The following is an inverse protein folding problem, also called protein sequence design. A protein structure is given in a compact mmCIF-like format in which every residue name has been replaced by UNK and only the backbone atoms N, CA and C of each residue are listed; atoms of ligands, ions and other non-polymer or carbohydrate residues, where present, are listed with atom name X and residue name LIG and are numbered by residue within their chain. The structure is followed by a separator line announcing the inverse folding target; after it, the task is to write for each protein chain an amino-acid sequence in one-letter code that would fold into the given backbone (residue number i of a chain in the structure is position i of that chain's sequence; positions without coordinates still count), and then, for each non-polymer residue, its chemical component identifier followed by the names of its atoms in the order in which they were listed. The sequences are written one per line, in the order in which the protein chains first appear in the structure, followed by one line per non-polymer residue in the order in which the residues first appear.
data_IF_804532677796
#
_entry.id   IF_804532677796
#
_cell.length_a   1.000
_cell.length_b   1.000
_cell.length_c   1.000
_cell.angle_alpha   90.00
_cell.angle_beta   90.00
_cell.angle_gamma   90.00
#
_symmetry.space_group_name_H-M   'P 1'
#
loop_
_entity.id
_entity.type
_entity.pdbx_description
1 polymer ?
#
# COMPACT_ATOMS: atom_id res chain seq x y z
N UNK A 1 10.20 0.24 -3.09
CA UNK A 1 11.19 -0.52 -1.96
C UNK A 1 11.73 -1.66 -2.25
N UNK A 2 11.42 -2.76 -2.78
CA UNK A 2 12.11 -3.55 -2.89
C UNK A 2 13.41 -3.61 -3.94
N UNK A 3 13.68 -2.79 -5.20
CA UNK A 3 14.09 -2.98 -6.19
C UNK A 3 15.24 -2.19 -5.51
N UNK A 4 15.54 -1.40 -4.50
CA UNK A 4 16.58 -0.94 -3.87
C UNK A 4 17.26 -1.81 -3.55
N UNK A 5 16.77 -2.17 -2.47
CA UNK A 5 17.10 -3.02 -1.02
C UNK A 5 17.10 -4.63 -1.78
N UNK A 6 16.54 -5.03 -3.20
CA UNK A 6 16.80 -6.42 -3.18
C UNK A 6 17.99 -6.96 -3.49
N UNK A 7 19.01 -6.38 -4.26
CA UNK A 7 20.54 -7.12 -3.64
C UNK A 7 21.31 -7.05 -2.61
N UNK A 8 20.53 -6.29 -1.90
CA UNK A 8 21.80 -6.03 -0.55
C UNK A 8 21.22 -7.06 0.32
N UNK A 9 19.68 -7.06 0.44
CA UNK A 9 18.68 -7.58 1.26
C UNK A 9 19.00 -9.15 0.99
N UNK A 10 19.09 -9.55 -0.68
CA UNK A 10 19.46 -10.88 -0.89
C UNK A 10 20.52 -11.56 -0.21
N UNK A 11 21.88 -10.37 -0.47
CA UNK A 11 23.08 -10.39 0.12
C UNK A 11 23.46 -11.59 1.66
N UNK A 12 22.63 -10.03 2.41
CA UNK A 12 22.41 -10.29 3.61
C UNK A 12 21.79 -11.64 4.21
N UNK A 13 20.66 -12.06 3.19
CA UNK A 13 19.99 -13.49 3.80
C UNK A 13 20.99 -14.22 3.27
N UNK A 14 21.46 -14.43 2.53
CA UNK A 14 22.60 -15.41 1.84
C UNK A 14 23.27 -15.66 3.05
N UNK A 15 24.54 -14.54 3.65
CA UNK A 15 25.35 -14.69 4.65
C UNK A 15 24.79 -15.33 5.64
N UNK A 16 23.76 -15.20 5.89
CA UNK A 16 22.70 -15.16 7.47
C UNK A 16 22.52 -16.58 7.39
N UNK A 17 22.45 -17.42 6.08
CA UNK A 17 22.23 -18.60 5.88
C UNK A 17 23.63 -19.79 5.98
N UNK A 18 24.83 -18.94 5.53
CA UNK A 18 26.27 -19.70 5.63
C UNK A 18 26.43 -19.37 6.62
N UNK A 19 26.24 -18.25 7.84
CA UNK A 19 26.88 -19.15 9.31
C UNK A 19 25.50 -19.24 10.33
N UNK A 20 25.01 -20.16 9.81
CA UNK A 20 23.94 -21.56 10.29
C UNK A 20 22.57 -20.65 11.38
N UNK A 21 22.49 -19.04 10.95
CA UNK A 21 21.53 -18.68 11.74
C UNK A 21 20.29 -18.87 11.45
N UNK A 22 19.61 -19.64 11.57
CA UNK A 22 18.50 -20.17 11.40
C UNK A 22 17.06 -19.33 11.95
N UNK A 23 17.22 -18.65 11.73
CA UNK A 23 15.86 -17.65 12.25
C UNK A 23 14.84 -17.11 11.37
N UNK A 24 13.82 -17.72 12.32
CA UNK A 24 12.74 -17.23 11.44
C UNK A 24 12.13 -15.54 11.70
N UNK A 25 11.57 -15.32 10.27
CA UNK A 25 11.68 -13.63 10.30
C UNK A 25 10.43 -13.83 9.32
N UNK A 26 9.07 -13.02 10.21
CA UNK A 26 8.13 -12.88 10.00
C UNK A 26 7.33 -14.36 9.75
N UNK A 27 7.34 -15.05 10.21
CA UNK A 27 6.99 -16.65 10.44
C UNK A 27 7.47 -17.32 8.70
N UNK A 28 8.38 -17.17 8.39
CA UNK A 28 9.04 -17.69 7.20
C UNK A 28 10.78 -18.20 7.56
N UNK A 29 11.37 -19.31 7.19
CA UNK A 29 12.70 -19.47 7.26
C UNK A 29 13.33 -18.28 6.10
N UNK A 30 14.78 -18.42 6.67
CA UNK A 30 15.63 -17.98 5.47
C UNK A 30 15.80 -18.37 4.22
N UNK A 31 15.62 -19.72 4.31
CA UNK A 31 15.73 -20.67 2.95
C UNK A 31 14.67 -20.39 2.10
N UNK A 32 13.69 -20.33 2.79
CA UNK A 32 11.84 -19.90 1.86
C UNK A 32 12.06 -17.96 1.71
N UNK A 33 13.10 -17.49 2.00
CA UNK A 33 13.08 -16.44 2.16
C UNK A 33 13.73 -16.07 0.49
N UNK A 34 15.02 -16.98 0.37
CA UNK A 34 15.71 -16.72 -0.73
C UNK A 34 15.55 -17.55 -1.62
N UNK A 35 14.37 -18.73 -1.53
CA UNK A 35 13.88 -19.11 -2.57
C UNK A 35 12.88 -17.94 -3.41
N UNK A 36 12.21 -17.18 -2.51
CA UNK A 36 11.47 -16.04 -2.99
C UNK A 36 12.09 -15.05 -3.76
N UNK A 37 13.69 -15.10 -3.68
CA UNK A 37 14.58 -14.05 -4.30
C UNK A 37 14.77 -14.64 -5.49
N UNK A 38 15.00 -15.97 -4.95
CA UNK A 38 15.40 -16.39 -6.76
C UNK A 38 14.20 -16.35 -7.96
N UNK A 39 12.93 -16.45 -7.18
CA UNK A 39 12.04 -16.42 -8.18
C UNK A 39 11.80 -15.37 -8.77
N UNK A 40 11.93 -14.24 -8.14
CA UNK A 40 12.05 -12.76 -8.56
C UNK A 40 12.28 -12.60 -9.65
N UNK A 41 11.73 -12.13 -10.75
CA UNK A 41 12.85 -11.51 -11.76
C UNK A 41 13.43 -10.17 -11.57
N UNK A 42 14.77 -9.91 -11.79
CA UNK A 42 15.22 -8.84 -11.45
C UNK A 42 14.68 -7.14 -12.28
N UNK A 43 14.67 -6.50 -11.65
CA UNK A 43 14.40 -5.23 -12.18
C UNK A 43 15.34 -4.83 -13.48
N UNK A 44 14.83 -4.96 -14.22
CA UNK A 44 15.80 -4.19 -15.34
C UNK A 44 15.90 -2.99 -15.48
N UNK A 45 15.11 -2.02 -14.40
CA UNK A 45 15.65 -0.60 -15.01
C UNK A 45 16.92 -0.53 -13.93
N UNK A 46 17.80 0.72 -14.32
CA UNK A 46 19.41 0.88 -14.02
C UNK A 46 18.70 1.50 -12.59
N UNK A 47 19.86 1.11 -11.64
CA UNK A 47 19.99 2.30 -10.03
C UNK A 47 19.43 3.21 -10.60
N UNK A 48 20.05 4.66 -11.03
CA UNK A 48 19.00 5.89 -11.07
C UNK A 48 18.23 5.85 -11.34
N UNK A 49 17.18 4.88 -12.47
CA UNK A 49 16.05 5.11 -12.21
C UNK A 49 15.18 4.30 -11.32
N UNK A 50 15.45 3.35 -11.04
CA UNK A 50 15.18 2.82 -9.15
C UNK A 50 15.22 3.95 -8.23
N UNK A 51 16.13 4.81 -8.15
CA UNK A 51 16.00 5.66 -7.11
C UNK A 51 15.14 6.73 -7.61
N UNK A 52 14.75 7.21 -8.55
CA UNK A 52 13.80 8.04 -9.17
C UNK A 52 12.38 7.79 -8.97
N UNK A 53 11.91 6.70 -9.07
CA UNK A 53 10.95 5.74 -8.41
C UNK A 53 10.90 5.85 -7.32
N UNK A 54 11.94 5.48 -6.45
CA UNK A 54 11.86 5.93 -4.96
C UNK A 54 11.25 7.15 -4.41
N UNK A 55 12.32 7.83 -5.06
CA UNK A 55 11.60 9.68 -4.80
C UNK A 55 10.23 9.94 -4.68
N UNK A 56 9.81 9.21 -5.74
CA UNK A 56 8.58 9.60 -6.61
C UNK A 56 7.92 8.91 -5.32
N UNK A 57 7.65 8.05 -5.28
CA UNK A 57 6.70 7.08 -4.10
C UNK A 57 7.07 7.15 -2.79
N UNK A 58 8.39 7.82 -2.07
CA UNK A 58 8.34 8.34 -1.02
C UNK A 58 7.58 10.08 -0.62
N UNK A 59 7.54 10.77 -1.88
CA UNK A 59 6.92 11.87 -2.07
C UNK A 59 5.13 11.88 -2.24
N UNK A 60 4.90 10.79 -3.19
CA UNK A 60 3.10 10.24 -2.79
C UNK A 60 3.09 9.78 -1.77
N UNK A 61 3.74 9.46 -1.16
CA UNK A 61 3.22 9.06 0.54
C UNK A 61 3.46 9.92 1.60
N UNK A 62 3.87 10.98 1.67
CA UNK A 62 3.58 12.59 1.81
C UNK A 62 2.55 13.20 1.62
N UNK A 63 1.41 12.95 0.57
CA UNK A 63 -0.25 13.36 0.73
C UNK A 63 -0.58 13.20 1.51
N UNK A 64 -1.40 14.47 2.09
CA UNK A 64 -2.11 14.52 3.01
C UNK A 64 -3.17 16.31 2.55
N UNK A 65 -4.55 15.84 2.47
CA UNK A 65 -5.37 16.77 1.77
C UNK A 65 -6.64 16.68 2.13
N UNK A 66 -7.38 17.81 2.67
CA UNK A 66 -8.80 17.33 1.92
C UNK A 66 -9.45 17.14 1.03
N UNK A 67 -10.62 16.70 0.81
CA UNK A 67 -10.79 15.96 -0.04
C UNK A 67 -11.65 17.04 -1.27
N UNK A 68 -11.37 18.26 -0.89
CA UNK A 68 -11.25 19.31 -1.76
C UNK A 68 -10.73 19.80 -2.47
N UNK A 69 -9.75 19.43 -1.96
CA UNK A 69 -8.13 19.66 -2.64
C UNK A 69 -7.53 18.68 -3.35
N UNK A 70 -7.94 17.50 -3.72
CA UNK A 70 -7.76 16.03 -4.28
C UNK A 70 -7.44 15.75 -5.26
N UNK A 71 -8.18 16.42 -6.18
CA UNK A 71 -7.64 16.73 -8.29
C UNK A 71 -6.96 17.59 -8.26
N UNK A 72 -6.61 18.72 -7.09
CA UNK A 72 -5.63 19.53 -7.79
C UNK A 72 -4.32 19.17 -7.22
N UNK A 73 -4.37 18.43 -5.82
CA UNK A 73 -3.10 18.00 -5.65
C UNK A 73 -2.27 16.87 -5.99
N UNK A 74 -3.19 16.05 -6.59
CA UNK A 74 -2.97 14.61 -7.82
C UNK A 74 -2.38 15.13 -9.18
N UNK A 75 -3.20 16.21 -9.35
CA UNK A 75 -2.72 16.54 -10.79
C UNK A 75 -1.44 17.32 -10.80
N UNK A 76 -1.32 18.26 -9.90
CA UNK A 76 -0.01 18.86 -9.35
C UNK A 76 1.20 17.86 -9.35
N UNK A 77 0.87 16.67 -8.55
CA UNK A 77 1.76 15.69 -8.55
C UNK A 77 2.07 14.87 -9.50
N UNK A 78 1.05 14.65 -10.45
CA UNK A 78 1.51 13.62 -11.50
C UNK A 78 2.70 14.93 -12.78
N UNK A 79 1.98 16.05 -12.56
CA UNK A 79 2.78 17.03 -13.32
C UNK A 79 3.97 16.97 -12.78
N UNK A 80 4.22 17.25 -11.87
CA UNK A 80 5.48 17.64 -11.13
C UNK A 80 6.71 16.58 -11.56
N UNK A 81 6.03 14.74 -11.71
CA UNK A 81 6.99 14.34 -11.49
C UNK A 81 6.85 13.49 -12.92
N UNK A 82 5.94 14.08 -13.79
CA UNK A 82 6.02 13.73 -15.09
C UNK A 82 5.56 12.37 -15.30
N UNK A 83 4.27 12.26 -14.92
CA UNK A 83 3.58 11.27 -14.42
C UNK A 83 2.28 11.32 -15.46
N UNK A 84 1.37 10.60 -15.73
CA UNK A 84 0.59 10.10 -16.76
C UNK A 84 -1.10 10.37 -15.59
N UNK A 85 -1.75 11.39 -16.16
CA UNK A 85 -2.83 11.78 -15.48
C UNK A 85 -3.74 10.57 -15.07
N UNK A 86 -3.63 10.12 -15.98
CA UNK A 86 -4.74 8.85 -15.30
C UNK A 86 -4.78 7.55 -14.31
N UNK A 87 -3.05 7.70 -13.96
CA UNK A 87 -2.60 6.98 -13.02
C UNK A 87 -3.63 6.85 -11.87
N UNK A 88 -4.18 8.47 -11.87
CA UNK A 88 -5.09 8.86 -10.09
C UNK A 88 -6.25 8.60 -10.77
N UNK A 89 -6.59 8.08 -12.05
CA UNK A 89 -8.33 7.80 -12.24
C UNK A 89 -8.76 6.97 -11.55
N UNK A 90 -8.84 6.14 -10.51
CA UNK A 90 -9.49 5.49 -9.34
C UNK A 90 -9.85 6.42 -8.02
N UNK A 91 -9.03 7.33 -8.06
CA UNK A 91 -9.36 8.17 -6.40
C UNK A 91 -10.29 8.92 -7.46
N UNK A 92 -11.10 9.29 -8.44
CA UNK A 92 -11.93 9.96 -8.44
C UNK A 92 -13.16 9.55 -8.20
N UNK A 93 -13.14 8.17 -7.94
CA UNK A 93 -15.03 7.85 -6.91
C UNK A 93 -14.81 8.41 -5.63
N UNK A 94 -13.64 8.65 -4.86
CA UNK A 94 -13.53 9.19 -3.77
C UNK A 94 -14.34 10.67 -3.76
N UNK A 95 -14.26 11.66 -4.71
CA UNK A 95 -15.25 12.72 -4.93
C UNK A 95 -16.58 12.74 -4.64
N UNK A 96 -17.23 11.63 -4.88
CA UNK A 96 -18.39 11.00 -4.74
C UNK A 96 -18.85 11.34 -2.67
N UNK A 97 -17.83 11.34 -2.10
CA UNK A 97 -18.05 11.71 -0.67
C UNK A 97 -18.41 13.02 -0.54
N UNK A 98 -18.51 13.76 -1.10
CA UNK A 98 -18.68 15.29 -1.22
C UNK A 98 -20.12 15.63 -0.96
N UNK A 99 -21.05 14.73 -1.86
CA UNK A 99 -22.43 14.62 -1.47
C UNK A 99 -22.64 14.34 0.26
N UNK A 100 -21.55 14.31 0.96
CA UNK A 100 -22.24 13.81 2.41
C UNK A 100 -21.58 15.42 3.37
N UNK A 101 -22.44 15.52 3.74
CA UNK A 101 -21.41 16.63 5.04
C UNK A 101 -21.03 16.21 5.87
N UNK A 102 -19.69 15.72 5.47
CA UNK A 102 -18.24 15.02 6.15
C UNK A 102 -17.44 15.49 5.85
N UNK A 103 -16.60 16.04 6.81
CA UNK A 103 -15.11 15.93 6.66
C UNK A 103 -13.82 14.87 6.31
N UNK A 104 -13.43 14.66 5.11
CA UNK A 104 -12.56 13.73 4.49
C UNK A 104 -11.14 14.31 4.53
N UNK A 105 -10.30 13.55 4.71
CA UNK A 105 -9.42 13.94 4.37
C UNK A 105 -8.19 12.41 4.05
N UNK A 106 -8.04 12.73 2.84
CA UNK A 106 -6.98 11.83 2.04
C UNK A 106 -5.47 12.10 2.49
N UNK A 107 -4.93 10.41 2.82
CA UNK A 107 -4.10 10.67 3.33
C UNK A 107 -2.78 9.18 2.48
N UNK A 108 -2.19 9.18 1.78
CA UNK A 108 -1.74 8.72 0.86
C UNK A 108 -0.72 7.08 1.99
N UNK A 109 -0.01 7.59 3.05
CA UNK A 109 0.80 6.86 3.80
C UNK A 109 -0.18 6.16 4.76
N UNK A 110 -1.69 5.96 4.70
CA UNK A 110 -2.45 5.88 5.50
C UNK A 110 -2.65 4.16 5.22
N UNK A 111 -2.13 3.31 6.13
CA UNK A 111 -1.98 1.89 6.07
C UNK A 111 -1.52 1.40 7.27
N UNK A 112 -2.79 -0.21 7.45
CA UNK A 112 -2.69 -1.05 8.70
C UNK A 112 -1.70 -1.98 8.45
N UNK A 113 -1.13 -2.76 9.47
CA UNK A 113 -0.76 -4.04 9.16
C UNK A 113 -1.06 -5.13 8.85
N UNK A 114 -2.18 -4.92 7.76
CA UNK A 114 -3.16 -6.24 7.20
C UNK A 114 -3.43 -6.36 6.07
N UNK A 115 -2.30 -6.94 5.25
CA UNK A 115 -1.61 -7.09 4.25
C UNK A 115 -3.03 -7.55 2.93
N UNK A 116 -4.14 -7.95 3.37
CA UNK A 116 -5.55 -7.80 2.57
C UNK A 116 -6.39 -7.18 1.94
N UNK A 117 -6.17 -6.05 2.04
CA UNK A 117 -6.67 -5.15 1.56
C UNK A 117 -6.19 -4.52 -0.25
N UNK A 118 -6.60 -4.66 -0.98
CA UNK A 118 -6.49 -4.43 -2.28
C UNK A 118 -6.97 -3.11 -2.73
N UNK A 119 -7.34 -2.01 -1.88
CA UNK A 119 -7.83 -0.75 -2.72
C UNK A 119 -7.91 0.32 -1.53
N UNK A 120 -8.84 1.54 -1.53
CA UNK A 120 -9.11 1.93 -0.81
C UNK A 120 -9.36 1.66 0.15
N UNK A 121 -8.68 1.97 1.93
CA UNK A 121 -9.13 1.96 3.43
C UNK A 121 -9.13 2.94 3.69
N UNK A 122 -10.44 3.28 5.05
CA UNK A 122 -11.04 4.32 5.61
C UNK A 122 -11.01 4.19 7.22
N UNK A 123 -10.94 5.39 7.64
CA UNK A 123 -11.26 5.50 9.34
C UNK A 123 -12.44 6.20 9.60
N UNK A 124 -13.54 6.39 9.89
CA UNK A 124 -14.36 7.07 10.79
C UNK A 124 -14.46 7.55 12.10
N UNK A 125 -14.21 8.77 12.35
CA UNK A 125 -14.31 9.00 13.46
C UNK A 125 -15.11 10.51 14.27
N UNK A 126 -15.39 10.33 15.49
CA UNK A 126 -16.57 10.96 16.02
C UNK A 126 -15.53 11.58 17.11
N UNK A 127 -14.75 12.79 16.85
CA UNK A 127 -13.64 13.38 17.98
C UNK A 127 -12.78 13.01 17.61
N UNK A 128 -12.25 12.43 18.80
CA UNK A 128 -11.09 11.68 18.49
C UNK A 128 -10.85 10.08 18.85
N UNK A 129 -12.51 9.75 18.88
CA UNK A 129 -12.78 7.90 19.12
C UNK A 129 -13.27 7.70 17.48
N UNK A 130 -12.03 6.79 17.64
CA UNK A 130 -12.19 5.76 16.30
C UNK A 130 -14.03 4.81 16.41
N UNK A 131 -14.78 5.47 15.26
CA UNK A 131 -15.82 4.26 15.29
C UNK A 131 -16.29 3.96 14.29
N UNK A 132 -15.47 3.34 13.04
CA UNK A 132 -15.35 2.38 12.09
C UNK A 132 -14.02 2.51 11.70
N UNK A 133 -14.25 1.85 11.04
CA UNK A 133 -12.79 1.24 9.56
C UNK A 133 -13.49 0.46 9.25
N UNK A 134 -12.49 0.16 7.47
CA UNK A 134 -12.94 -0.73 7.05
C UNK A 134 -11.99 -0.12 5.16
N UNK A 135 -12.70 -1.18 4.75
CA UNK A 135 -12.06 -1.29 3.34
C UNK A 135 -12.48 -1.66 2.31
N UNK A 136 -11.36 -2.11 1.01
CA UNK A 136 -11.82 -2.79 -0.24
C UNK A 136 -10.81 -4.62 0.09
N UNK A 137 -10.73 -5.13 -0.53
CA UNK A 137 -10.27 -6.40 -0.27
C UNK A 137 -10.49 -7.57 -1.41
N UNK A 138 -10.26 -7.51 -2.25
CA UNK A 138 -10.80 -7.99 -3.65
C UNK A 138 -10.44 -9.51 -3.74
N UNK A 139 -9.04 -9.62 -3.09
CA UNK A 139 -8.28 -11.25 -3.33
C UNK A 139 -8.38 -11.76 -1.99
N UNK A 140 -9.08 -10.92 -1.32
CA UNK A 140 -8.87 -12.18 0.26
C UNK A 140 -9.59 -13.69 0.13
N UNK A 141 -11.07 -13.67 -0.75
CA UNK A 141 -11.59 -14.87 -0.93
C UNK A 141 -10.31 -16.06 -1.84
N UNK A 142 -10.01 -15.37 -2.93
CA UNK A 142 -8.98 -16.37 -3.44
C UNK A 142 -7.79 -16.63 -2.80
N UNK A 143 -7.16 -15.85 -1.97
CA UNK A 143 -6.55 -16.05 -0.88
C UNK A 143 -6.32 -17.40 0.46
N UNK A 144 -7.64 -17.60 0.07
CA UNK A 144 -8.63 -18.28 1.26
C UNK A 144 -8.77 -19.79 0.25
N UNK A 145 -8.53 -19.65 -0.67
CA UNK A 145 -9.09 -20.92 -1.66
C UNK A 145 -9.91 -21.37 -2.83
N UNK A 146 -10.94 -19.30 -3.13
CA UNK A 146 -11.51 -19.13 -3.89
C UNK A 146 -11.16 -19.67 -5.47
N UNK A 147 -11.74 -20.34 -6.16
CA UNK A 147 -11.92 -20.29 -7.66
C UNK A 147 -11.43 -18.68 -8.19
N UNK A 148 -11.91 -18.04 -8.03
CA UNK A 148 -11.61 -16.32 -8.69
C UNK A 148 -11.78 -15.01 -7.38
N UNK A 149 -11.48 -14.40 -8.51
CA UNK A 149 -11.02 -12.87 -7.33
C UNK A 149 -12.83 -13.12 -6.91
N UNK A 150 -13.29 -12.10 -6.41
CA UNK A 150 -14.96 -12.05 -5.59
C UNK A 150 -14.41 -10.30 -5.29
N UNK A 151 -14.82 -9.35 -6.09
CA UNK A 151 -14.44 -8.05 -5.05
C UNK A 151 -15.58 -8.05 -3.98
N UNK A 152 -15.12 -7.43 -2.99
CA UNK A 152 -15.07 -7.52 -1.80
C UNK A 152 -14.81 -6.30 -0.54
N UNK A 153 -16.28 -5.69 -0.27
CA UNK A 153 -15.66 -4.49 1.06
C UNK A 153 -16.81 -4.88 2.13
N UNK A 154 -15.99 -4.06 3.06
CA UNK A 154 -16.03 -4.20 4.50
C UNK A 154 -15.86 -3.33 5.51
N UNK A 155 -16.79 -3.06 6.55
CA UNK A 155 -16.40 -2.29 7.68
C UNK A 155 -16.54 -2.90 9.13
N UNK A 156 -15.71 -2.65 10.31
CA UNK A 156 -15.83 -3.41 11.51
C UNK A 156 -16.10 -1.48 12.21
N UNK A 157 -17.86 -1.65 13.20
CA UNK A 157 -17.69 -0.71 13.72
C UNK A 157 -17.56 -0.78 15.32
N UNK A 158 -17.10 0.01 16.10
CA UNK A 158 -16.78 -0.05 17.46
C UNK A 158 -18.39 0.39 18.00
N UNK A 159 -18.94 -0.23 18.68
CA UNK A 159 -20.61 -0.20 18.94
C UNK A 159 -19.76 0.76 20.43
N UNK A 160 -18.84 0.72 21.35
CA UNK A 160 -18.18 1.61 22.57
C UNK A 160 -18.07 2.69 22.04
N UNK A 161 -17.86 3.26 21.27
CA UNK A 161 -17.37 4.45 20.68
C UNK A 161 -18.52 5.02 19.98
N UNK A 162 -20.14 5.02 19.71
CA UNK A 162 -21.29 5.55 19.62
C UNK A 162 -21.76 6.21 20.29
#
# INVERSE_FOLDING_TARGET
IDVITFDADKKRFYEMKKFGQDKVIAGRSISEILKRFDKKIKDPRSFNEGKQIVRIIRSFLKINCKLSKLDETLLNFAKKNNLKENIFKEFKSIQNLKKFNIKVNFITNFGRDIEYYTGIVFEIFSGKKEIARGGRYDDLLKSLGAKKNIPAVGAAINLNNI
#
